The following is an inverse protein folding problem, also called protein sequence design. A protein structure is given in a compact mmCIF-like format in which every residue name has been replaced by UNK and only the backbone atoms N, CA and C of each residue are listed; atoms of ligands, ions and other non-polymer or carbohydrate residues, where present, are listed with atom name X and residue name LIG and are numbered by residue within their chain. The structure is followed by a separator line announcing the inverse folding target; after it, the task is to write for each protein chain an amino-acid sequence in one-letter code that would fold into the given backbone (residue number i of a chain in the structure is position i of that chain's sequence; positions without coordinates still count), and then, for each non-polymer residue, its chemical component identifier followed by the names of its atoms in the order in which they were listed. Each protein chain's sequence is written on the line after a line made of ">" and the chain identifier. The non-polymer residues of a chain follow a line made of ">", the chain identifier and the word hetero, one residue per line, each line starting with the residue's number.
data_IF_436588792704
#
_entry.id   IF_436588792704
#
_cell.length_a   1.000
_cell.length_b   1.000
_cell.length_c   1.000
_cell.angle_alpha   90.00
_cell.angle_beta   90.00
_cell.angle_gamma   90.00
#
_symmetry.space_group_name_H-M   'P 1'
#
loop_
_entity.id
_entity.type
_entity.pdbx_description
1 polymer ?
#
# COMPACT_ATOMS: atom_id res chain seq x y z
N UNK A 1 -29.76 23.87 -16.10
CA UNK A 1 -30.06 22.62 -15.14
C UNK A 1 -29.33 23.27 -13.62
N UNK A 2 -29.86 23.60 -12.56
CA UNK A 2 -29.65 24.10 -11.09
C UNK A 2 -29.54 23.00 -10.99
N UNK A 3 -27.63 22.84 -10.07
CA UNK A 3 -27.59 21.43 -9.28
C UNK A 3 -28.01 22.44 -7.67
N UNK A 4 -28.75 21.61 -7.34
CA UNK A 4 -29.62 22.20 -6.08
C UNK A 4 -28.61 21.36 -5.35
N UNK A 5 -27.65 22.02 -5.05
CA UNK A 5 -26.89 21.78 -4.16
C UNK A 5 -27.25 22.15 -2.44
N UNK A 6 -27.52 20.86 -1.57
CA UNK A 6 -28.40 21.00 -0.38
C UNK A 6 -27.06 20.55 0.93
N UNK A 7 -26.77 21.44 1.72
CA UNK A 7 -26.00 21.37 3.01
C UNK A 7 -24.77 20.63 2.97
N UNK A 8 -23.72 21.51 3.44
CA UNK A 8 -22.13 21.30 3.86
C UNK A 8 -21.03 20.48 3.49
N UNK A 9 -21.36 21.03 2.07
CA UNK A 9 -19.88 20.47 1.49
C UNK A 9 -18.98 20.97 2.28
N UNK A 10 -18.05 19.79 2.27
CA UNK A 10 -16.35 20.30 2.58
C UNK A 10 -15.56 21.43 1.89
N UNK A 11 -15.28 22.41 2.23
CA UNK A 11 -14.90 23.80 1.64
C UNK A 11 -13.45 23.13 0.28
N UNK A 12 -12.81 22.13 0.80
CA UNK A 12 -12.02 21.11 -0.03
C UNK A 12 -12.52 20.36 -1.10
N UNK A 13 -13.92 20.09 -0.94
CA UNK A 13 -14.62 19.54 -1.94
C UNK A 13 -15.80 20.95 -3.30
N UNK A 14 -15.76 21.70 -3.21
CA UNK A 14 -16.38 22.74 -3.46
C UNK A 14 -15.84 23.75 -4.76
N UNK A 15 -15.51 23.19 -5.49
CA UNK A 15 -14.90 23.51 -6.90
C UNK A 15 -15.85 22.76 -8.08
N UNK A 16 -16.08 24.31 -9.18
CA UNK A 16 -16.73 23.75 -10.51
C UNK A 16 -15.51 22.51 -11.00
N UNK A 17 -14.63 21.59 -10.71
CA UNK A 17 -14.11 20.59 -11.48
C UNK A 17 -14.38 19.66 -10.84
N UNK A 18 -14.44 19.59 -9.49
CA UNK A 18 -15.18 18.12 -8.90
C UNK A 18 -16.67 18.12 -9.09
N UNK A 19 -17.67 19.03 -9.55
CA UNK A 19 -18.68 18.91 -9.67
C UNK A 19 -19.15 18.43 -11.26
N UNK A 20 -18.04 18.52 -11.81
CA UNK A 20 -18.01 18.15 -13.37
C UNK A 20 -17.50 16.83 -13.57
N UNK A 21 -16.42 16.18 -12.19
CA UNK A 21 -16.18 15.02 -12.08
C UNK A 21 -17.29 14.34 -11.88
N UNK A 22 -17.80 14.22 -10.90
CA UNK A 22 -19.30 14.02 -10.27
C UNK A 22 -20.26 13.65 -11.48
N UNK A 23 -20.37 14.50 -12.79
CA UNK A 23 -21.27 15.02 -13.47
C UNK A 23 -20.75 13.71 -14.27
N UNK A 24 -19.45 13.11 -14.59
CA UNK A 24 -19.08 12.37 -15.65
C UNK A 24 -19.37 10.71 -15.20
N UNK A 25 -19.19 11.05 -13.90
CA UNK A 25 -19.50 9.97 -13.15
C UNK A 25 -20.45 9.39 -13.04
N UNK A 26 -21.84 10.50 -12.72
CA UNK A 26 -22.98 9.98 -13.06
C UNK A 26 -23.32 9.23 -14.28
N UNK A 27 -23.02 10.06 -15.34
CA UNK A 27 -23.57 9.29 -16.67
C UNK A 27 -22.39 7.97 -16.84
N UNK A 28 -21.57 7.81 -16.38
CA UNK A 28 -20.74 6.28 -16.27
C UNK A 28 -21.52 5.25 -15.70
N UNK A 29 -22.34 5.72 -14.37
CA UNK A 29 -23.14 4.81 -13.29
C UNK A 29 -24.35 4.59 -13.65
N UNK A 30 -24.99 5.38 -14.89
CA UNK A 30 -26.15 5.32 -15.47
C UNK A 30 -27.41 6.03 -14.26
N UNK A 31 -26.66 7.21 -13.35
CA UNK A 31 -27.66 7.83 -12.77
C UNK A 31 -27.49 9.79 -13.76
N UNK A 32 -29.17 9.36 -13.78
CA UNK A 32 -29.78 10.44 -14.44
C UNK A 32 -30.42 11.58 -13.77
N UNK A 33 -30.21 12.57 -13.92
CA UNK A 33 -30.80 13.98 -13.07
C UNK A 33 -30.47 13.80 -11.82
N UNK A 34 -29.05 13.49 -11.18
CA UNK A 34 -28.17 13.07 -10.20
C UNK A 34 -28.19 13.92 -8.72
N UNK A 35 -28.66 14.04 -7.57
CA UNK A 35 -28.51 14.54 -6.71
C UNK A 35 -27.38 14.25 -5.75
N UNK A 36 -26.30 14.81 -5.00
CA UNK A 36 -25.28 13.99 -4.74
C UNK A 36 -24.72 14.59 -2.76
N UNK A 37 -24.84 13.70 -2.25
CA UNK A 37 -24.03 13.98 -1.00
C UNK A 37 -22.42 13.60 -0.78
N UNK A 38 -21.84 14.19 0.06
CA UNK A 38 -20.32 14.59 0.22
C UNK A 38 -20.29 14.00 1.99
N UNK A 39 -19.40 13.09 2.16
CA UNK A 39 -18.67 12.86 2.92
C UNK A 39 -17.72 12.67 3.39
N UNK A 40 -16.54 13.44 4.06
CA UNK A 40 -15.26 13.61 4.02
C UNK A 40 -14.93 12.76 4.40
N UNK A 41 -13.93 11.93 4.49
CA UNK A 41 -13.78 10.35 4.76
C UNK A 41 -11.96 10.51 5.33
N UNK A 42 -11.79 11.73 6.05
CA UNK A 42 -10.19 11.80 6.62
C UNK A 42 -10.20 11.14 7.61
N UNK A 43 -10.02 10.07 7.94
CA UNK A 43 -9.12 9.93 8.55
C UNK A 43 -7.20 9.67 8.19
N UNK A 44 -6.43 9.18 9.07
CA UNK A 44 -5.05 9.23 9.29
C UNK A 44 -4.50 9.49 7.64
N UNK A 45 -3.30 10.42 7.75
CA UNK A 45 -2.20 10.05 6.85
C UNK A 45 -2.11 10.72 5.56
N UNK A 46 -3.68 10.57 5.24
CA UNK A 46 -3.80 10.38 3.27
C UNK A 46 -3.14 11.38 2.60
N UNK A 47 -2.57 11.07 1.49
CA UNK A 47 -1.77 12.04 0.75
C UNK A 47 -2.52 13.16 -0.21
N UNK A 48 -3.64 11.94 -0.05
CA UNK A 48 -4.52 13.07 -0.79
C UNK A 48 -6.01 13.21 -0.33
N UNK A 49 -6.97 14.29 0.10
CA UNK A 49 -8.09 13.98 0.44
C UNK A 49 -8.99 13.23 -0.54
N UNK A 50 -9.72 11.97 1.35
CA UNK A 50 -10.98 11.12 0.61
C UNK A 50 -12.12 11.80 0.83
N UNK A 51 -12.89 11.73 -0.28
CA UNK A 51 -13.95 11.62 0.15
C UNK A 51 -14.86 10.62 -0.50
N UNK A 52 -16.44 10.33 0.07
CA UNK A 52 -17.15 9.86 -0.44
C UNK A 52 -18.46 10.27 -0.46
N UNK A 53 -18.48 9.89 -2.07
CA UNK A 53 -19.90 10.69 -2.33
C UNK A 53 -20.77 9.89 -2.70
N UNK A 54 -22.17 10.12 -2.32
CA UNK A 54 -22.97 9.55 -2.82
C UNK A 54 -24.16 10.02 -3.65
N UNK A 55 -24.24 9.09 -4.96
CA UNK A 55 -24.95 9.88 -5.98
C UNK A 55 -26.33 9.23 -5.70
N UNK A 56 -27.67 9.85 -5.89
CA UNK A 56 -28.93 9.28 -5.99
C UNK A 56 -29.67 10.02 -7.63
N UNK A 57 -30.38 9.49 -7.90
CA UNK A 57 -31.39 9.50 -8.98
C UNK A 57 -32.66 10.19 -8.67
N UNK A 58 -32.78 11.14 -9.41
CA UNK A 58 -34.10 11.94 -8.64
C UNK A 58 -35.82 11.37 -9.02
N UNK A 59 -36.15 10.87 -7.94
CA UNK A 59 -37.30 10.19 -8.47
C UNK A 59 -37.48 9.10 -8.07
N UNK A 60 -36.08 8.09 -8.17
CA UNK A 60 -35.96 6.83 -7.59
C UNK A 60 -35.24 6.36 -6.48
N UNK A 61 -35.37 5.20 -6.20
CA UNK A 61 -34.57 4.56 -4.80
C UNK A 61 -33.09 4.23 -5.44
N UNK A 62 -32.49 4.75 -7.14
CA UNK A 62 -31.44 4.19 -7.60
C UNK A 62 -29.98 5.08 -6.65
N UNK A 63 -29.26 4.38 -5.71
CA UNK A 63 -28.23 5.28 -5.30
C UNK A 63 -26.73 4.32 -5.58
N UNK A 64 -25.32 5.09 -5.84
CA UNK A 64 -24.37 4.58 -5.78
C UNK A 64 -23.44 5.35 -5.62
N UNK A 65 -22.53 4.81 -4.62
CA UNK A 65 -21.40 5.39 -3.56
C UNK A 65 -20.05 5.58 -4.64
N UNK A 66 -18.94 6.15 -4.16
CA UNK A 66 -17.84 5.94 -5.12
C UNK A 66 -16.61 7.24 -3.81
N UNK A 67 -15.61 6.33 -3.83
CA UNK A 67 -14.58 7.60 -3.26
C UNK A 67 -13.90 8.25 -4.50
N UNK A 68 -13.77 9.82 -4.09
CA UNK A 68 -12.86 10.99 -4.31
C UNK A 68 -11.95 10.89 -3.81
N UNK A 69 -10.42 10.86 -4.38
CA UNK A 69 -9.30 11.32 -4.45
C UNK A 69 -8.57 12.50 -4.83
N UNK A 70 -8.13 13.66 -4.00
CA UNK A 70 -7.66 14.54 -5.31
C UNK A 70 -6.63 15.31 -3.76
N UNK A 71 -5.83 15.95 -4.50
CA UNK A 71 -4.49 16.67 -3.87
C UNK A 71 -4.55 16.95 -2.49
N UNK A 72 -4.01 17.05 -1.63
CA UNK A 72 -4.31 18.23 -0.78
C UNK A 72 -2.97 19.19 -0.87
N UNK A 73 -3.72 20.34 -0.73
CA UNK A 73 -3.38 21.46 -1.24
C UNK A 73 -2.20 21.84 0.22
N UNK A 74 -0.95 21.95 -0.04
CA UNK A 74 0.13 22.37 0.86
C UNK A 74 1.09 22.25 0.07
N UNK A 75 2.29 22.50 1.11
CA UNK A 75 3.60 22.85 1.26
C UNK A 75 4.53 21.60 -0.22
N UNK A 76 3.76 20.51 0.44
CA UNK A 76 4.21 19.36 -0.73
C UNK A 76 3.43 18.94 -1.39
N UNK A 77 2.75 19.78 -2.17
CA UNK A 77 1.81 19.39 -3.57
C UNK A 77 2.24 19.11 -4.35
N UNK A 78 3.81 19.23 -4.64
CA UNK A 78 4.29 18.38 -6.34
C UNK A 78 4.73 16.88 -5.85
N UNK A 79 5.41 16.32 -4.43
CA UNK A 79 5.30 15.13 -4.30
C UNK A 79 4.15 14.60 -4.14
N UNK A 80 2.61 15.28 -3.46
CA UNK A 80 2.01 14.13 -3.80
C UNK A 80 1.25 14.25 -5.22
N UNK A 81 1.50 15.17 -6.18
CA UNK A 81 1.38 14.80 -7.37
C UNK A 81 1.77 13.79 -8.34
N UNK A 82 3.27 13.20 -7.92
CA UNK A 82 3.72 12.01 -8.00
C UNK A 82 3.16 11.33 -7.89
N UNK A 83 2.58 11.00 -6.88
CA UNK A 83 2.29 9.78 -6.10
C UNK A 83 0.94 9.86 -6.52
N UNK A 84 -0.01 10.76 -6.97
CA UNK A 84 -1.08 10.76 -7.51
C UNK A 84 -1.10 10.14 -8.80
N UNK A 85 -0.03 10.70 -9.94
CA UNK A 85 0.17 10.05 -11.09
C UNK A 85 0.30 8.52 -11.06
N UNK A 86 1.17 7.97 -9.83
CA UNK A 86 1.33 6.53 -9.72
C UNK A 86 0.64 5.64 -9.84
N UNK A 87 -0.65 6.46 -8.62
CA UNK A 87 -1.98 5.45 -8.60
C UNK A 87 -2.80 5.10 -9.57
N UNK A 88 -2.81 6.85 -10.45
CA UNK A 88 -3.81 7.08 -12.00
C UNK A 88 -3.35 5.83 -12.78
N UNK A 89 -1.61 5.77 -12.94
CA UNK A 89 -1.40 4.98 -13.59
C UNK A 89 -1.16 3.03 -13.38
N UNK A 90 -1.43 2.96 -11.91
CA UNK A 90 -1.57 1.43 -11.65
C UNK A 90 -3.00 1.06 -12.08
N UNK A 91 -4.05 2.17 -11.29
CA UNK A 91 -5.44 1.81 -12.23
C UNK A 91 -5.35 1.88 -13.55
N UNK A 92 -5.19 2.79 -14.22
CA UNK A 92 -5.23 2.48 -15.90
C UNK A 92 -4.28 1.46 -16.76
N UNK A 93 -3.32 1.00 -16.06
CA UNK A 93 -2.42 0.50 -16.70
C UNK A 93 -2.14 -1.48 -16.31
N UNK A 94 -2.64 -1.25 -15.26
CA UNK A 94 -1.95 -2.54 -14.38
C UNK A 94 -3.38 -3.17 -14.12
N UNK A 95 -4.33 -2.10 -12.79
CA UNK A 95 -5.38 -2.73 -12.68
C UNK A 95 -6.69 -3.22 -13.53
N UNK A 96 -6.91 -2.19 -14.37
CA UNK A 96 -7.78 -2.51 -15.73
C UNK A 96 -7.44 -3.91 -15.82
N UNK A 97 -6.35 -4.12 -16.07
CA UNK A 97 -6.03 -5.19 -17.12
C UNK A 97 -5.65 -6.39 -16.43
N UNK A 98 -5.45 -6.50 -15.16
CA UNK A 98 -5.39 -7.38 -13.95
C UNK A 98 -7.62 -7.80 -14.02
N UNK A 99 -8.15 -6.86 -13.79
CA UNK A 99 -9.56 -6.59 -13.66
C UNK A 99 -9.97 -7.89 -15.14
N UNK A 100 -9.73 -7.58 -15.85
CA UNK A 100 -9.78 -7.62 -17.66
C UNK A 100 -9.67 -9.76 -17.71
N UNK A 101 -8.25 -10.03 -17.03
CA UNK A 101 -7.86 -10.73 -17.19
C UNK A 101 -8.72 -12.48 -16.40
N UNK A 102 -9.00 -11.56 -14.87
CA UNK A 102 -9.86 -12.21 -14.07
C UNK A 102 -11.32 -12.63 -14.62
N UNK A 103 -11.47 -12.04 -16.15
CA UNK A 103 -12.80 -12.49 -16.55
C UNK A 103 -12.70 -13.98 -16.92
N UNK A 104 -11.36 -14.47 -17.16
CA UNK A 104 -11.05 -15.84 -17.91
C UNK A 104 -11.37 -17.44 -16.49
N UNK A 105 -11.42 -16.53 -15.54
CA UNK A 105 -11.25 -17.57 -14.37
C UNK A 105 -12.79 -17.47 -13.53
N UNK A 106 -13.42 -18.50 -12.77
CA UNK A 106 -14.59 -18.54 -12.24
C UNK A 106 -14.36 -17.38 -11.11
N UNK A 107 -15.36 -16.70 -10.26
CA UNK A 107 -15.60 -15.53 -9.57
C UNK A 107 -14.97 -16.12 -8.25
N UNK A 108 -14.94 -17.44 -7.82
CA UNK A 108 -14.58 -17.49 -6.31
C UNK A 108 -12.93 -17.30 -6.20
N UNK A 109 -12.45 -17.55 -7.62
CA UNK A 109 -11.08 -17.82 -7.40
C UNK A 109 -10.39 -15.73 -7.89
N UNK A 110 -11.19 -15.23 -7.55
CA UNK A 110 -11.19 -13.95 -8.25
C UNK A 110 -10.56 -12.87 -6.85
N UNK A 111 -9.85 -11.78 -7.11
CA UNK A 111 -9.21 -10.97 -5.76
C UNK A 111 -10.17 -9.86 -6.92
N UNK A 112 -10.69 -9.34 -5.17
CA UNK A 112 -10.96 -7.86 -5.38
C UNK A 112 -9.89 -6.62 -5.36
N UNK A 113 -10.51 -5.56 -6.51
CA UNK A 113 -9.74 -4.69 -6.70
C UNK A 113 -10.77 -3.43 -7.05
N UNK A 114 -10.60 -1.98 -6.55
CA UNK A 114 -11.45 -1.04 -7.17
C UNK A 114 -11.74 -0.77 -8.19
N UNK A 115 -12.58 -0.94 -9.09
CA UNK A 115 -12.91 0.08 -10.53
C UNK A 115 -12.10 1.70 -10.50
N UNK A 116 -11.54 1.83 -11.88
CA UNK A 116 -11.75 3.30 -11.77
C UNK A 116 -12.31 3.67 -12.42
N UNK A 117 -13.40 4.54 -12.30
CA UNK A 117 -14.25 5.65 -12.99
C UNK A 117 -14.05 6.89 -13.74
N UNK A 118 -13.26 7.63 -13.20
CA UNK A 118 -12.86 8.80 -13.79
C UNK A 118 -11.51 9.25 -13.08
N UNK A 119 -10.54 9.57 -13.87
CA UNK A 119 -9.65 10.50 -12.87
C UNK A 119 -9.15 11.79 -14.12
N UNK A 120 -8.25 12.41 -13.65
CA UNK A 120 -7.86 13.84 -13.91
C UNK A 120 -6.62 13.78 -13.53
N UNK A 121 -5.63 14.67 -14.63
CA UNK A 121 -4.40 14.84 -14.25
C UNK A 121 -3.37 15.52 -14.26
N UNK A 122 -4.83 16.86 -15.21
CA UNK A 122 -4.58 18.38 -15.68
C UNK A 122 -3.75 18.66 -13.92
N UNK A 123 -2.80 19.85 -14.64
CA UNK A 123 -2.24 20.61 -13.41
C UNK A 123 -3.55 21.77 -12.24
N UNK A 124 -3.40 21.09 -11.07
CA UNK A 124 -4.42 22.18 -10.28
C UNK A 124 -5.67 21.19 -10.19
N UNK A 125 -5.98 20.44 -10.91
CA UNK A 125 -7.41 19.35 -10.95
C UNK A 125 -7.23 18.02 -10.77
N UNK A 126 -6.42 17.59 -10.54
CA UNK A 126 -6.25 16.15 -10.19
C UNK A 126 -6.70 15.26 -9.21
N UNK A 127 -7.76 14.48 -10.17
CA UNK A 127 -8.60 13.48 -9.12
C UNK A 127 -9.20 11.92 -9.62
N UNK A 128 -8.98 11.62 -8.78
CA UNK A 128 -9.17 10.10 -8.94
C UNK A 128 -10.43 9.52 -8.53
N UNK A 129 -11.11 8.97 -9.29
CA UNK A 129 -12.76 8.37 -8.65
C UNK A 129 -12.57 7.05 -8.64
N UNK A 130 -12.79 6.17 -7.76
CA UNK A 130 -13.31 4.56 -7.66
C UNK A 130 -14.38 4.13 -6.88
N UNK A 131 -14.56 3.39 -7.76
CA UNK A 131 -16.03 2.49 -6.69
C UNK A 131 -15.38 2.28 -5.29
N UNK A 132 -16.83 2.44 -4.68
CA UNK A 132 -16.73 2.16 -3.17
C UNK A 132 -17.18 1.09 -2.74
N UNK A 133 -16.26 -0.06 -2.57
CA UNK A 133 -16.76 -0.87 -1.52
C UNK A 133 -17.31 -1.18 -0.39
N UNK A 134 -17.00 -0.44 0.54
CA UNK A 134 -18.11 -0.03 1.73
C UNK A 134 -19.20 -0.24 1.77
N UNK A 135 -19.97 0.04 0.75
CA UNK A 135 -21.48 -0.30 0.25
C UNK A 135 -21.88 -1.74 0.26
N UNK A 136 -20.89 -2.74 -0.45
CA UNK A 136 -20.34 -3.90 -0.30
C UNK A 136 -19.99 -4.79 0.99
N UNK A 137 -20.60 -4.34 1.73
CA UNK A 137 -19.61 -4.59 3.03
C UNK A 137 -18.42 -5.22 3.24
N UNK A 138 -17.42 -4.27 2.62
CA UNK A 138 -16.13 -3.97 2.84
C UNK A 138 -15.95 -3.25 4.22
N UNK A 139 -15.02 -3.88 5.30
CA UNK A 139 -14.97 -2.96 6.11
C UNK A 139 -13.36 -2.97 7.10
N UNK A 140 -12.72 -1.77 6.96
CA UNK A 140 -11.25 -1.38 7.28
C UNK A 140 -10.99 -2.13 8.52
N UNK A 141 -9.81 -2.66 8.88
CA UNK A 141 -9.84 -3.50 9.61
C UNK A 141 -8.80 -2.58 10.52
N UNK A 142 -9.33 -2.41 12.06
CA UNK A 142 -8.82 -1.76 12.99
C UNK A 142 -8.25 -2.58 13.59
N UNK A 143 -7.78 -3.49 13.24
CA UNK A 143 -6.81 -4.22 14.20
C UNK A 143 -5.38 -3.78 14.90
N UNK A 144 -4.72 -2.97 14.03
CA UNK A 144 -3.46 -2.44 13.67
C UNK A 144 -3.71 -1.33 14.89
N UNK A 145 -4.94 -0.50 14.61
CA UNK A 145 -4.80 0.68 15.74
C UNK A 145 -5.09 0.25 16.98
N UNK A 146 -5.68 -0.98 17.35
CA UNK A 146 -5.94 -1.19 18.25
C UNK A 146 -4.63 -2.09 19.27
N UNK A 147 -4.08 -2.31 18.20
CA UNK A 147 -2.34 -3.06 18.58
C UNK A 147 -2.66 -4.29 18.80
N UNK A 148 -3.58 -4.91 17.91
CA UNK A 148 -4.22 -6.13 17.93
C UNK A 148 -3.13 -7.00 17.43
N UNK A 149 -2.41 -8.35 17.41
CA UNK A 149 -1.84 -9.22 17.16
C UNK A 149 -2.80 -10.08 16.04
N UNK A 150 -2.44 -9.94 14.75
CA UNK A 150 -2.87 -10.93 13.43
C UNK A 150 -2.58 -12.16 13.83
N UNK A 151 -3.64 -13.13 13.59
CA UNK A 151 -3.85 -14.72 13.67
C UNK A 151 -2.91 -15.15 12.45
N UNK A 152 -2.59 -16.40 12.50
CA UNK A 152 -2.06 -17.15 11.28
C UNK A 152 -2.82 -17.42 10.02
N UNK A 153 -4.33 -17.60 10.64
CA UNK A 153 -5.41 -17.86 9.29
C UNK A 153 -5.36 -16.05 8.89
N UNK A 154 -5.23 -15.33 9.29
CA UNK A 154 -5.53 -13.94 9.18
C UNK A 154 -4.00 -13.50 8.28
N UNK A 155 -3.10 -13.77 8.64
CA UNK A 155 -1.87 -13.51 7.85
C UNK A 155 -1.81 -14.22 6.32
N UNK A 156 -1.95 -15.68 6.59
CA UNK A 156 -2.41 -16.92 5.67
C UNK A 156 -3.41 -16.53 4.71
N UNK A 157 -4.41 -15.63 5.19
CA UNK A 157 -5.23 -15.40 3.62
C UNK A 157 -4.79 -14.17 3.04
N UNK A 158 -4.55 -12.88 3.88
CA UNK A 158 -3.31 -12.12 3.11
C UNK A 158 -2.43 -12.44 2.06
N UNK A 159 -1.39 -13.21 2.19
CA UNK A 159 -0.69 -13.30 1.89
C UNK A 159 -0.79 -14.43 0.41
N UNK A 160 -2.19 -15.47 0.49
CA UNK A 160 -2.84 -16.16 -0.96
C UNK A 160 -3.42 -14.97 -1.71
N UNK A 161 -3.90 -13.84 -0.90
CA UNK A 161 -4.36 -13.01 -1.48
C UNK A 161 -3.65 -12.18 -2.58
N UNK A 162 -2.23 -11.78 -1.76
CA UNK A 162 -0.91 -11.06 -2.32
C UNK A 162 -0.40 -12.03 -3.59
N UNK A 163 -0.49 -13.65 -3.23
CA UNK A 163 0.26 -14.47 -4.19
C UNK A 163 -0.75 -14.50 -5.64
N UNK A 164 -1.77 -14.16 -5.28
CA UNK A 164 -2.90 -14.23 -6.62
C UNK A 164 -2.89 -12.86 -7.42
N UNK A 165 -2.52 -11.86 -6.48
CA UNK A 165 -2.40 -10.13 -6.90
C UNK A 165 -0.56 -10.44 -8.14
N UNK A 166 -0.06 -10.99 -7.22
CA UNK A 166 1.53 -11.28 -8.28
C UNK A 166 1.30 -12.13 -9.21
N UNK A 167 0.36 -12.77 -9.02
CA UNK A 167 -0.28 -13.88 -10.49
C UNK A 167 -0.36 -13.13 -11.46
N UNK A 168 -1.08 -11.99 -11.28
CA UNK A 168 -1.69 -11.50 -12.70
C UNK A 168 -0.75 -10.86 -13.12
N UNK A 169 0.58 -10.38 -12.68
CA UNK A 169 1.96 -9.74 -13.45
C UNK A 169 2.12 -10.82 -14.34
N UNK A 170 2.08 -12.69 -13.94
CA UNK A 170 2.61 -13.19 -14.83
C UNK A 170 1.97 -13.64 -15.84
N UNK A 171 0.39 -13.34 -15.33
CA UNK A 171 -0.59 -13.87 -16.54
C UNK A 171 -0.25 -12.53 -17.48
N UNK A 172 -0.17 -11.38 -17.18
CA UNK A 172 -0.34 -9.94 -17.79
C UNK A 172 0.93 -9.86 -18.82
N UNK A 173 2.14 -10.49 -18.15
CA UNK A 173 3.50 -10.86 -19.25
C UNK A 173 3.14 -12.10 -20.40
N UNK A 174 2.59 -12.76 -19.87
CA UNK A 174 2.17 -14.19 -21.03
C UNK A 174 1.41 -13.72 -22.05
N UNK A 175 0.47 -12.47 -21.97
CA UNK A 175 -0.95 -12.19 -22.96
C UNK A 175 -0.42 -11.06 -23.81
N UNK A 176 0.40 -10.02 -22.98
CA UNK A 176 0.35 -8.84 -23.94
C UNK A 176 1.61 -8.16 -24.33
N UNK A 177 2.29 -8.48 -25.61
CA UNK A 177 3.28 -7.72 -25.85
C UNK A 177 3.74 -6.18 -25.37
N UNK A 178 2.92 -5.28 -24.92
CA UNK A 178 3.49 -3.99 -24.42
C UNK A 178 4.24 -3.84 -22.52
N UNK A 179 4.06 -5.44 -22.49
CA UNK A 179 3.86 -5.45 -21.01
C UNK A 179 5.46 -4.73 -20.37
N UNK A 180 6.37 -5.26 -21.35
CA UNK A 180 8.09 -4.70 -20.65
C UNK A 180 8.07 -3.01 -21.17
N UNK A 181 6.98 -2.18 -22.23
CA UNK A 181 6.98 -1.08 -22.09
C UNK A 181 6.41 -0.48 -21.28
N UNK A 182 5.08 -1.07 -20.43
CA UNK A 182 4.28 -0.68 -19.00
C UNK A 182 5.07 -0.89 -17.78
N UNK A 183 6.04 -2.16 -17.84
CA UNK A 183 6.73 -2.71 -16.38
C UNK A 183 8.03 -1.39 -16.04
N UNK A 184 8.72 -0.79 -17.32
CA UNK A 184 9.59 0.26 -17.04
C UNK A 184 9.31 1.28 -16.42
N UNK A 185 8.07 1.43 -16.95
CA UNK A 185 7.15 2.89 -16.16
C UNK A 185 7.00 3.05 -14.60
N UNK A 186 6.80 1.91 -13.96
CA UNK A 186 6.53 1.56 -12.24
C UNK A 186 8.00 1.07 -11.85
N UNK A 187 9.23 1.89 -12.25
CA UNK A 187 10.24 2.15 -11.30
C UNK A 187 9.85 2.92 -9.91
N UNK A 188 10.48 2.35 -8.44
CA UNK A 188 10.53 2.72 -7.58
C UNK A 188 10.77 4.63 -7.78
N UNK A 189 9.57 5.02 -7.14
CA UNK A 189 9.75 6.56 -7.17
C UNK A 189 9.92 6.85 -5.68
N UNK A 190 9.95 5.98 -4.59
CA UNK A 190 9.82 6.56 -2.79
C UNK A 190 11.12 7.08 -2.74
N UNK A 191 12.21 6.20 -2.90
CA UNK A 191 13.49 6.00 -2.42
C UNK A 191 14.55 6.88 -3.80
N UNK A 192 13.90 7.36 -4.86
CA UNK A 192 14.68 8.32 -5.88
C UNK A 192 15.35 9.42 -5.47
N UNK A 193 16.36 9.79 -5.76
CA UNK A 193 17.20 11.05 -5.37
C UNK A 193 16.38 12.52 -6.12
N UNK A 194 15.53 12.37 -7.35
CA UNK A 194 15.28 13.15 -8.27
C UNK A 194 13.90 13.60 -7.35
N UNK A 195 13.17 12.30 -6.63
CA UNK A 195 11.84 12.57 -5.43
C UNK A 195 12.32 13.52 -4.63
N UNK A 196 13.21 12.59 -3.72
CA UNK A 196 13.51 13.24 -2.30
C UNK A 196 14.41 14.20 -2.14
N UNK A 197 15.05 14.98 -3.03
CA UNK A 197 16.09 16.20 -3.56
C UNK A 197 14.91 17.05 -4.05
N UNK A 198 13.42 17.20 -4.01
CA UNK A 198 12.45 18.04 -4.75
C UNK A 198 11.79 17.89 -3.52
N UNK A 199 11.66 17.25 -2.25
CA UNK A 199 10.96 17.17 -1.30
C UNK A 199 11.57 17.36 0.38
N UNK A 200 10.65 17.67 1.21
CA UNK A 200 11.34 17.41 2.67
C UNK A 200 11.17 16.22 2.90
N UNK A 201 10.94 14.73 2.29
CA UNK A 201 10.95 13.37 2.42
C UNK A 201 12.40 12.59 2.70
N UNK A 202 12.80 13.12 2.20
CA UNK A 202 14.42 13.28 2.39
C UNK A 202 14.87 12.85 3.52
N UNK A 203 14.30 13.89 4.41
CA UNK A 203 14.41 14.40 5.62
C UNK A 203 13.31 13.69 6.56
N UNK A 204 12.31 13.85 6.04
CA UNK A 204 11.24 12.24 6.82
C UNK A 204 11.95 11.14 7.08
N UNK A 205 12.59 10.32 6.05
CA UNK A 205 13.04 8.70 6.21
C UNK A 205 14.15 9.24 6.87
N UNK A 206 15.08 10.27 6.78
CA UNK A 206 16.15 10.25 7.08
C UNK A 206 15.83 10.36 9.26
N UNK A 207 14.84 11.29 9.46
CA UNK A 207 14.34 11.65 10.61
C UNK A 207 13.70 10.27 11.27
N UNK A 208 12.71 9.61 10.53
CA UNK A 208 12.48 8.31 11.01
C UNK A 208 13.78 6.77 11.42
N UNK A 209 14.56 7.18 10.23
CA UNK A 209 15.70 6.30 10.82
C UNK A 209 16.23 6.69 11.84
N UNK A 210 16.53 8.05 12.38
CA UNK A 210 17.26 8.59 13.38
C UNK A 210 16.60 7.95 14.61
N UNK A 211 15.51 8.47 14.56
CA UNK A 211 14.56 8.19 16.02
C UNK A 211 14.07 6.86 16.51
N UNK A 212 14.51 5.99 15.20
CA UNK A 212 14.60 3.90 15.17
C UNK A 212 15.93 4.21 16.01
N UNK A 213 16.82 4.63 15.34
CA UNK A 213 18.34 4.73 16.02
C UNK A 213 18.47 4.96 17.66
N UNK A 214 17.82 6.04 17.89
CA UNK A 214 17.47 6.66 18.99
C UNK A 214 16.54 5.73 20.56
N UNK A 215 15.85 4.62 19.96
CA UNK A 215 15.35 3.64 20.78
C UNK A 215 15.59 2.13 20.85
N UNK A 216 17.23 2.28 20.11
CA UNK A 216 17.88 0.91 20.00
C UNK A 216 18.23 0.94 21.35
N UNK A 217 18.01 -0.11 22.15
CA UNK A 217 18.57 -0.57 23.51
C UNK A 217 20.31 -0.65 23.10
N UNK A 218 20.45 -2.19 22.55
CA UNK A 218 22.12 -1.96 22.55
C UNK A 218 22.87 -1.22 21.33
N UNK A 219 23.98 -0.90 22.40
CA UNK A 219 24.86 0.53 21.78
C UNK A 219 25.43 0.17 20.72
N UNK A 220 26.27 -1.36 20.66
CA UNK A 220 27.01 -1.87 20.11
C UNK A 220 25.98 -1.83 18.64
N UNK A 221 25.00 -2.50 18.29
CA UNK A 221 24.59 -2.68 17.36
C UNK A 221 23.59 -1.46 16.83
N UNK A 222 23.20 -0.59 17.52
CA UNK A 222 23.34 1.14 17.17
C UNK A 222 24.29 2.10 16.26
N UNK A 223 25.37 1.46 17.01
CA UNK A 223 26.82 2.01 15.94
C UNK A 223 26.73 1.53 14.99
N UNK A 224 26.80 0.49 14.81
CA UNK A 224 26.59 -0.46 13.58
C UNK A 224 26.08 0.12 12.47
N UNK A 225 24.34 0.26 13.30
CA UNK A 225 23.47 1.02 12.08
C UNK A 225 23.55 2.04 11.85
N UNK A 226 24.02 3.08 12.67
CA UNK A 226 24.41 4.61 12.28
C UNK A 226 25.27 4.41 11.05
N UNK A 227 25.87 3.58 11.01
CA UNK A 227 27.04 3.73 9.93
C UNK A 227 26.66 3.59 8.32
N UNK A 228 24.71 3.16 8.38
CA UNK A 228 24.35 2.42 7.20
C UNK A 228 23.83 4.10 6.56
N UNK A 229 23.38 4.80 7.92
CA UNK A 229 22.80 5.87 7.27
C UNK A 229 23.21 6.88 6.13
N UNK A 230 24.72 7.00 5.72
CA UNK A 230 25.14 7.41 4.39
C UNK A 230 24.54 6.82 3.50
N UNK A 231 24.09 5.67 3.26
CA UNK A 231 24.36 4.67 2.08
C UNK A 231 22.49 4.27 2.26
N UNK A 232 21.78 4.21 3.14
CA UNK A 232 20.41 4.06 3.09
C UNK A 232 19.52 4.10 1.95
N UNK A 233 19.47 5.24 1.59
CA UNK A 233 18.80 5.04 0.08
C UNK A 233 19.19 4.95 -0.81
N UNK A 234 20.49 4.54 -1.11
CA UNK A 234 20.92 3.09 -2.26
C UNK A 234 21.00 1.78 -1.64
N UNK A 235 20.81 1.40 -0.24
CA UNK A 235 20.49 0.26 0.20
C UNK A 235 18.83 0.04 -0.62
N UNK A 236 17.71 0.60 -0.12
CA UNK A 236 16.54 0.84 -0.89
C UNK A 236 16.48 0.61 -1.85
N UNK A 237 17.00 1.48 -2.92
CA UNK A 237 17.03 1.08 -4.04
C UNK A 237 17.64 -0.04 -4.72
N UNK A 238 18.53 -0.47 -4.01
CA UNK A 238 19.09 -1.62 -4.61
C UNK A 238 18.45 -2.73 -4.33
N UNK A 239 17.70 -2.88 -3.08
CA UNK A 239 16.56 -4.39 -2.94
C UNK A 239 15.30 -3.94 -4.07
N UNK A 240 15.17 -2.58 -4.22
CA UNK A 240 13.92 -2.55 -4.92
C UNK A 240 14.05 -2.65 -6.28
N UNK A 241 15.19 -2.40 -6.81
CA UNK A 241 15.33 -2.67 -8.43
C UNK A 241 14.46 -3.66 -8.72
N UNK A 242 14.27 -4.15 -10.38
CA UNK A 242 13.50 -5.35 -10.91
C UNK A 242 14.49 -6.24 -11.12
N UNK A 243 14.12 -6.86 -10.73
CA UNK A 243 15.30 -8.52 -11.38
C UNK A 243 14.48 -9.24 -12.12
N UNK A 244 15.04 -10.66 -12.57
CA UNK A 244 14.45 -11.73 -13.29
C UNK A 244 13.01 -11.78 -13.02
N UNK A 245 12.41 -11.99 -11.88
CA UNK A 245 11.13 -12.73 -11.27
C UNK A 245 10.46 -11.21 -11.07
N UNK A 246 10.15 -10.12 -11.73
CA UNK A 246 9.84 -8.94 -11.14
C UNK A 246 8.08 -9.40 -11.35
N UNK A 247 7.53 -8.26 -10.18
CA UNK A 247 5.91 -8.55 -10.47
C UNK A 247 5.92 -7.43 -10.22
N UNK A 248 4.29 -6.58 -10.70
CA UNK A 248 4.07 -5.68 -10.19
C UNK A 248 3.64 -5.47 -8.82
N UNK A 249 4.34 -5.05 -7.65
CA UNK A 249 4.39 -4.78 -6.51
C UNK A 249 3.42 -3.71 -6.03
N UNK A 250 2.31 -4.08 -4.85
CA UNK A 250 1.74 -3.46 -4.37
C UNK A 250 2.75 -1.98 -3.65
N UNK A 251 4.06 -2.31 -3.40
CA UNK A 251 4.76 -1.60 -2.65
C UNK A 251 4.42 -0.58 -1.46
N UNK A 252 3.38 -1.06 -0.79
CA UNK A 252 2.89 -0.36 0.27
C UNK A 252 1.93 -1.05 1.00
N UNK A 253 2.51 -2.54 1.07
CA UNK A 253 1.62 -3.84 1.34
C UNK A 253 1.40 -3.83 3.16
N UNK A 254 0.19 -3.31 3.65
CA UNK A 254 0.79 -3.11 4.77
C UNK A 254 -1.13 -3.25 5.17
N UNK A 255 -1.94 -3.48 6.31
CA UNK A 255 -3.10 -3.61 6.64
C UNK A 255 -3.92 -2.49 6.48
N UNK A 256 -3.59 -1.81 6.62
CA UNK A 256 -4.51 -0.36 6.68
C UNK A 256 -5.02 -0.64 4.76
N UNK A 257 -3.84 -0.73 3.95
CA UNK A 257 -4.67 -1.11 2.87
C UNK A 257 -5.68 -2.45 2.21
N UNK A 258 -5.64 -2.64 3.51
CA UNK A 258 -6.67 -4.11 2.50
C UNK A 258 -8.02 -3.88 3.56
N UNK A 259 -9.38 -3.86 2.94
CA UNK A 259 -10.44 -4.09 3.42
C UNK A 259 -11.06 -5.44 3.72
N UNK A 260 -11.78 -5.42 4.64
CA UNK A 260 -11.63 -7.13 4.69
C UNK A 260 -13.51 -7.10 5.09
N UNK A 261 -14.28 -8.56 4.44
CA UNK A 261 -15.49 -9.11 4.39
C UNK A 261 -16.05 -10.27 5.04
N UNK A 262 -16.23 -10.23 6.37
CA UNK A 262 -16.45 -11.76 6.75
C UNK A 262 -17.04 -12.23 5.63
N UNK A 263 -17.23 -13.69 5.03
CA UNK A 263 -18.15 -14.34 4.58
C UNK A 263 -18.52 -15.58 6.18
N UNK A 264 -19.66 -16.45 5.57
CA UNK A 264 -20.28 -17.39 6.44
C UNK A 264 -18.83 -18.79 6.61
N UNK A 265 -17.97 -19.15 5.32
CA UNK A 265 -16.97 -19.67 5.35
C UNK A 265 -15.22 -19.62 5.39
N UNK A 266 -15.48 -17.83 4.59
CA UNK A 266 -14.09 -17.83 4.29
C UNK A 266 -14.15 -15.69 4.72
N UNK A 267 -12.84 -15.07 4.60
CA UNK A 267 -12.50 -13.59 4.53
C UNK A 267 -12.49 -13.26 3.19
N UNK A 268 -13.18 -12.50 2.48
CA UNK A 268 -12.65 -11.78 1.22
C UNK A 268 -12.10 -10.54 1.91
N UNK A 269 -10.73 -10.40 0.71
CA UNK A 269 -10.15 -9.33 0.93
C UNK A 269 -9.65 -8.40 -0.55
N UNK A 270 -10.04 -7.00 -0.15
CA UNK A 270 -10.07 -6.24 -0.85
C UNK A 270 -8.55 -5.49 -1.23
N UNK A 271 -7.64 -4.80 -2.41
CA UNK A 271 -6.44 -4.84 -2.31
C UNK A 271 -6.72 -2.76 -2.73
N UNK A 272 -5.97 -1.77 -1.82
CA UNK A 272 -6.80 -0.60 -1.87
C UNK A 272 -5.39 0.47 -2.12
N UNK A 273 -5.05 1.70 -2.74
CA UNK A 273 -4.07 2.55 -2.55
C UNK A 273 -2.78 2.10 -3.00
N UNK A 274 -2.58 1.99 -4.61
CA UNK A 274 -1.58 1.59 -5.55
C UNK A 274 -0.95 3.21 -5.65
N UNK A 275 -0.83 4.13 -4.85
CA UNK A 275 0.33 4.95 -4.82
C UNK A 275 1.64 4.77 -4.90
N UNK A 276 2.05 3.55 -4.39
CA UNK A 276 3.45 3.24 -4.47
C UNK A 276 3.81 2.05 -5.03
N UNK A 277 2.63 1.44 -5.70
CA UNK A 277 2.88 0.51 -6.87
C UNK A 277 4.35 0.89 -7.65
N UNK A 278 5.18 -0.55 -8.12
CA UNK A 278 6.47 -0.56 -8.43
C UNK A 278 6.26 -1.65 -9.30
N UNK A 279 7.55 -2.47 -10.27
CA UNK A 279 7.87 -3.58 -10.73
C UNK A 279 8.76 -3.83 -10.03
N UNK A 280 9.18 -4.86 -9.00
CA UNK A 280 10.14 -5.07 -8.46
C UNK A 280 9.59 -6.76 -7.77
N UNK A 281 10.91 -7.33 -7.16
CA UNK A 281 10.89 -8.47 -6.53
C UNK A 281 9.28 -8.80 -5.89
N UNK A 282 8.58 -9.75 -6.20
CA UNK A 282 7.71 -9.86 -4.90
C UNK A 282 7.75 -10.27 -3.52
N UNK A 283 9.43 -10.60 -2.93
CA UNK A 283 9.47 -10.81 -2.28
C UNK A 283 9.40 -9.19 -1.42
N UNK A 284 9.30 -8.50 -1.83
CA UNK A 284 9.59 -6.71 -1.05
C UNK A 284 8.29 -6.51 -0.57
N UNK A 285 7.01 -7.08 -0.84
CA UNK A 285 5.93 -6.97 -0.68
C UNK A 285 5.38 -7.88 0.72
N UNK A 286 6.14 -8.91 0.39
CA UNK A 286 6.02 -10.19 1.48
C UNK A 286 7.04 -9.48 2.53
N UNK A 287 7.98 -9.28 2.75
CA UNK A 287 8.77 -8.99 4.16
C UNK A 287 8.14 -7.25 4.14
N UNK A 288 7.76 -6.54 3.44
CA UNK A 288 6.58 -5.49 4.04
C UNK A 288 5.87 -5.41 4.86
N UNK A 289 4.95 -6.25 4.90
CA UNK A 289 4.11 -6.90 5.24
C UNK A 289 4.37 -7.48 6.53
N UNK A 290 5.34 -8.54 6.54
CA UNK A 290 5.74 -9.29 7.61
C UNK A 290 6.31 -8.80 8.32
N UNK A 291 7.19 -7.23 8.34
CA UNK A 291 7.74 -6.58 9.47
C UNK A 291 7.04 -5.41 9.76
N UNK A 292 5.83 -5.12 9.24
CA UNK A 292 4.91 -4.07 9.51
C UNK A 292 4.09 -4.50 10.47
N UNK A 293 3.61 -5.78 10.30
CA UNK A 293 2.07 -5.81 11.00
C UNK A 293 2.40 -7.45 11.80
N UNK A 294 3.39 -7.76 11.52
CA UNK A 294 3.96 -9.01 12.81
C UNK A 294 5.17 -8.59 13.88
N UNK A 295 5.16 -9.20 14.84
CA UNK A 295 6.28 -9.58 15.33
C UNK A 295 7.35 -10.66 15.13
N UNK A 296 8.55 -10.50 15.73
CA UNK A 296 9.45 -11.67 15.62
C UNK A 296 9.28 -12.70 16.03
N UNK A 297 8.40 -13.13 17.34
CA UNK A 297 7.69 -14.40 17.38
C UNK A 297 6.78 -14.75 16.65
N UNK A 298 6.10 -14.28 15.89
CA UNK A 298 5.31 -14.48 15.13
C UNK A 298 5.95 -15.08 13.22
N UNK A 299 7.13 -14.33 13.63
CA UNK A 299 8.01 -14.60 12.16
C UNK A 299 8.62 -15.58 12.57
N UNK A 300 8.98 -16.03 13.71
CA UNK A 300 10.17 -17.06 14.10
C UNK A 300 9.24 -18.00 13.95
N UNK A 301 8.07 -17.78 14.16
CA UNK A 301 6.96 -19.56 13.93
C UNK A 301 6.44 -20.09 12.71
N UNK A 302 6.29 -19.00 12.32
CA UNK A 302 4.98 -19.00 10.99
C UNK A 302 5.94 -18.76 9.57
N UNK A 303 6.87 -18.03 9.61
CA UNK A 303 8.04 -17.87 8.48
C UNK A 303 7.78 -18.81 6.94
N UNK A 304 8.53 -20.00 7.88
CA UNK A 304 8.21 -21.20 6.66
C UNK A 304 7.21 -21.30 6.30
N UNK A 305 6.04 -21.61 7.21
CA UNK A 305 4.61 -22.00 6.87
C UNK A 305 4.08 -20.85 5.65
N UNK A 306 4.45 -19.74 6.05
CA UNK A 306 4.03 -18.22 4.97
C UNK A 306 4.52 -18.19 3.76
N UNK A 307 5.89 -19.15 3.65
CA UNK A 307 6.30 -19.13 2.41
C UNK A 307 5.77 -20.20 1.14
N UNK A 308 4.99 -21.37 2.22
CA UNK A 308 4.43 -22.55 1.46
C UNK A 308 3.08 -21.51 0.96
N UNK A 309 2.45 -21.35 1.79
CA UNK A 309 1.22 -20.24 1.82
C UNK A 309 1.27 -19.48 0.35
N UNK A 310 1.90 -18.83 0.56
CA UNK A 310 2.39 -17.36 -0.38
C UNK A 310 2.36 -18.68 -2.22
N UNK A 311 3.92 -19.58 -1.79
CA UNK A 311 4.36 -20.28 -3.20
C UNK A 311 3.25 -21.21 -3.79
N UNK A 312 2.24 -22.37 -3.09
CA UNK A 312 0.98 -23.01 -3.45
C UNK A 312 0.30 -22.18 -3.94
N UNK A 313 0.08 -21.13 -3.38
CA UNK A 313 -1.64 -19.84 -3.48
C UNK A 313 -0.76 -19.34 -5.19
N UNK A 314 0.29 -18.97 -4.98
CA UNK A 314 0.35 -18.48 -6.34
C UNK A 314 0.71 -20.00 -7.67
N UNK A 315 1.02 -20.71 -7.06
CA UNK A 315 0.74 -21.80 -8.02
C UNK A 315 -0.81 -21.81 -8.68
N UNK A 316 -1.36 -22.30 -7.61
CA UNK A 316 -2.65 -22.48 -7.79
C UNK A 316 -3.20 -21.82 -8.71
N UNK A 317 -3.02 -20.50 -8.38
CA UNK A 317 -3.62 -19.38 -9.24
C UNK A 317 -3.33 -18.97 -10.46
N UNK A 318 -1.59 -19.08 -11.15
CA UNK A 318 -1.24 -19.92 -12.62
C UNK A 318 -2.05 -20.72 -13.01
N UNK A 319 -2.23 -21.86 -12.47
CA UNK A 319 -2.02 -23.12 -12.84
C UNK A 319 -3.74 -22.73 -13.69
N UNK A 320 -4.97 -21.49 -13.21
CA UNK A 320 -5.81 -21.02 -13.53
C UNK A 320 -5.85 -20.57 -14.85
N UNK A 321 -4.49 -20.16 -15.43
CA UNK A 321 -4.01 -19.51 -16.34
C UNK A 321 -3.25 -20.77 -17.43
N UNK A 322 -3.22 -21.36 -17.18
CA UNK A 322 -2.38 -22.75 -17.95
C UNK A 322 -0.86 -22.58 -17.60
N UNK A 323 -0.52 -21.65 -16.29
CA UNK A 323 0.89 -21.31 -17.10
C UNK A 323 1.48 -21.94 -15.38
N UNK A 324 2.56 -22.59 -15.71
CA UNK A 324 3.38 -23.60 -14.60
C UNK A 324 4.25 -22.47 -13.69
N UNK A 325 3.75 -22.27 -12.25
CA UNK A 325 4.62 -21.53 -11.43
C UNK A 325 5.96 -21.71 -11.39
N UNK A 326 7.22 -22.69 -11.53
CA UNK A 326 8.14 -23.16 -11.61
C UNK A 326 8.67 -22.56 -13.01
N UNK A 327 8.00 -22.37 -13.93
CA UNK A 327 8.74 -21.76 -15.58
C UNK A 327 8.81 -20.34 -15.07
N UNK A 328 8.47 -19.64 -14.28
CA UNK A 328 8.24 -18.19 -14.17
C UNK A 328 8.76 -17.64 -13.00
N UNK A 329 8.87 -18.43 -12.16
CA UNK A 329 9.42 -18.07 -10.64
C UNK A 329 9.68 -19.51 -9.91
N UNK A 330 10.68 -20.08 -9.82
CA UNK A 330 10.78 -21.09 -9.46
C UNK A 330 10.94 -21.32 -7.63
N UNK A 331 10.82 -22.04 -7.21
CA UNK A 331 10.65 -22.32 -5.92
C UNK A 331 11.83 -21.87 -5.12
N UNK A 332 13.13 -22.22 -5.73
CA UNK A 332 14.31 -21.93 -4.77
C UNK A 332 14.80 -20.93 -4.92
N UNK A 333 14.38 -20.14 -6.20
CA UNK A 333 14.35 -18.46 -6.42
C UNK A 333 13.75 -18.02 -5.51
N UNK A 334 12.33 -18.35 -5.32
CA UNK A 334 11.51 -17.38 -4.67
C UNK A 334 12.27 -17.78 -2.92
N UNK A 335 12.80 -19.08 -2.40
CA UNK A 335 12.85 -19.16 -0.65
C UNK A 335 14.59 -18.18 -1.04
N UNK A 336 15.22 -18.20 -2.24
CA UNK A 336 16.55 -17.10 -1.92
C UNK A 336 16.47 -16.02 -1.46
N UNK A 337 15.22 -15.12 -2.97
CA UNK A 337 14.86 -13.66 -2.57
C UNK A 337 14.47 -12.98 -1.42
N UNK A 338 13.57 -13.87 -1.04
CA UNK A 338 12.81 -13.94 0.55
C UNK A 338 13.97 -13.72 1.71
N UNK A 339 14.77 -14.61 1.87
CA UNK A 339 15.96 -14.81 2.59
C UNK A 339 16.57 -13.37 2.07
N UNK A 340 16.95 -12.96 0.92
CA UNK A 340 17.78 -11.95 0.82
C UNK A 340 16.91 -10.28 1.23
N UNK A 341 15.73 -10.75 0.99
CA UNK A 341 14.72 -9.56 1.44
C UNK A 341 14.80 -9.08 2.80
N UNK A 342 14.84 -10.00 3.25
CA UNK A 342 14.98 -10.01 5.15
C UNK A 342 15.50 -8.04 5.53
N UNK A 343 16.74 -8.00 4.81
CA UNK A 343 17.54 -6.55 5.07
C UNK A 343 16.95 -5.71 4.38
N UNK A 344 15.99 -5.65 3.56
CA UNK A 344 14.84 -4.76 3.05
C UNK A 344 13.69 -4.36 4.19
N UNK A 345 13.45 -5.80 4.32
CA UNK A 345 12.45 -5.88 5.79
C UNK A 345 12.85 -5.22 6.88
N UNK A 346 14.27 -5.68 7.65
CA UNK A 346 14.52 -4.97 8.99
C UNK A 346 14.83 -3.31 8.32
N UNK A 347 15.32 -2.67 7.12
CA UNK A 347 15.43 -1.17 6.62
C UNK A 347 13.71 -0.61 6.35
N UNK A 348 12.90 -1.32 6.01
CA UNK A 348 11.72 -0.85 6.19
C UNK A 348 11.02 -0.62 7.52
N UNK A 349 11.08 -1.61 8.60
CA UNK A 349 11.34 -1.52 9.85
C UNK A 349 11.37 -0.21 10.67
N UNK A 350 12.76 -0.32 10.50
CA UNK A 350 13.07 1.02 10.89
C UNK A 350 13.19 2.44 10.16
N UNK A 351 12.33 2.79 8.86
CA UNK A 351 11.85 3.57 8.51
C UNK A 351 10.14 3.71 8.64
N UNK A 352 9.41 2.44 9.00
CA UNK A 352 7.92 3.15 8.92
C UNK A 352 7.06 2.65 10.40
N UNK A 353 8.19 1.67 11.42
CA UNK A 353 7.33 1.40 12.55
C UNK A 353 6.88 2.53 13.11
N UNK A 354 7.47 3.56 12.93
CA UNK A 354 6.99 4.84 13.73
C UNK A 354 5.93 5.52 13.27
N UNK A 355 5.14 4.70 11.45
CA UNK A 355 3.48 5.37 11.48
C UNK A 355 2.28 4.19 12.38
N UNK A 356 3.32 2.73 12.70
CA UNK A 356 2.31 2.00 13.01
C UNK A 356 1.84 2.04 14.95
N UNK A 357 3.22 2.71 15.21
CA UNK A 357 3.18 2.46 16.96
C UNK A 357 2.49 3.95 17.21
N UNK A 358 2.86 4.82 16.31
CA UNK A 358 2.07 6.19 16.79
C UNK A 358 0.38 6.51 16.21
N UNK A 359 -0.35 5.43 15.89
CA UNK A 359 -1.65 5.64 15.27
C UNK A 359 -2.63 5.85 16.47
N UNK A 360 -3.10 6.79 17.35
CA UNK A 360 -3.94 6.90 18.39
C UNK A 360 -4.75 5.63 18.50
N UNK A 361 -4.98 5.78 19.96
CA UNK A 361 -6.01 4.41 19.92
C UNK A 361 -7.26 5.57 19.91
N UNK A 362 -7.93 6.36 20.26
CA UNK A 362 -9.02 7.01 19.87
C UNK A 362 -9.64 7.84 18.75
N UNK A 363 -10.44 7.63 18.20
CA UNK A 363 -11.04 8.79 16.82
C UNK A 363 -10.87 10.16 16.91
N UNK A 364 -10.82 10.93 18.59
CA UNK A 364 -10.62 12.41 18.88
C UNK A 364 -9.27 12.56 18.61
N UNK A 365 -8.13 11.64 19.24
CA UNK A 365 -7.12 12.51 19.11
C UNK A 365 -6.53 12.37 18.14
N UNK A 366 -7.00 10.96 17.47
CA UNK A 366 -6.66 11.06 15.99
C UNK A 366 -6.55 11.74 14.67
N UNK A 367 -8.11 12.56 15.25
CA UNK A 367 -8.61 14.08 15.24
C UNK A 367 -7.92 15.03 14.74
N UNK A 368 -6.91 15.44 15.85
CA UNK A 368 -6.00 16.49 16.41
C UNK A 368 -4.75 16.28 15.94
N UNK A 369 -3.98 14.51 15.69
CA UNK A 369 -2.55 14.86 14.76
C UNK A 369 -2.81 15.05 13.05
N UNK A 370 -4.10 15.05 12.79
CA UNK A 370 -4.53 14.94 11.58
C UNK A 370 -4.51 16.50 11.02
N UNK A 371 -4.41 17.37 12.02
CA UNK A 371 -4.50 19.01 11.76
C UNK A 371 -3.33 19.41 11.69
N UNK A 372 -2.21 19.03 12.25
CA UNK A 372 -1.10 19.43 12.99
C UNK A 372 0.13 18.17 12.09
N UNK A 373 0.19 18.67 10.48
CA UNK A 373 1.16 17.68 10.09
C UNK A 373 2.53 17.68 10.52
N UNK A 374 2.85 18.29 11.86
CA UNK A 374 4.00 18.19 12.61
C UNK A 374 4.05 16.98 13.17
N UNK A 375 4.93 15.47 12.27
CA UNK A 375 5.41 14.94 12.77
C UNK A 375 6.65 14.74 13.56
N UNK A 376 6.53 15.80 14.16
CA UNK A 376 7.52 16.21 15.38
C UNK A 376 7.16 15.98 16.81
N UNK A 377 5.55 16.09 16.60
CA UNK A 377 5.11 15.95 18.53
C UNK A 377 4.72 14.96 18.48
N UNK A 378 5.62 14.26 19.00
CA UNK A 378 4.45 12.72 19.69
C UNK A 378 3.65 13.00 20.70
N UNK A 379 2.69 12.11 20.67
CA UNK A 379 2.19 11.72 22.60
C UNK A 379 3.04 10.80 22.90
N UNK A 380 2.97 10.35 24.39
CA UNK A 380 3.89 9.68 25.26
C UNK A 380 4.02 8.73 24.99
N UNK A 381 3.51 7.43 24.46
CA UNK A 381 3.69 6.64 24.12
C UNK A 381 5.10 5.89 23.57
N UNK A 382 6.46 6.30 23.56
CA UNK A 382 7.34 5.74 23.54
C UNK A 382 8.04 4.42 23.79
N UNK A 383 7.28 3.71 24.60
CA UNK A 383 7.59 2.77 24.81
C UNK A 383 7.03 1.63 23.72
N UNK A 384 5.90 1.51 22.87
CA UNK A 384 5.32 0.73 21.85
C UNK A 384 6.01 0.97 21.27
N UNK A 385 6.82 2.22 20.46
CA UNK A 385 7.62 2.29 19.66
C UNK A 385 9.00 1.73 19.84
N UNK A 386 9.56 1.99 21.05
CA UNK A 386 10.77 1.12 21.53
C UNK A 386 11.27 -0.28 21.17
N UNK A 387 9.55 -1.19 21.93
CA UNK A 387 9.76 -2.51 21.76
C UNK A 387 9.20 -3.01 20.73
N UNK A 388 8.62 -2.53 19.57
CA UNK A 388 8.75 -2.69 18.42
C UNK A 388 9.88 -2.76 17.57
N UNK A 389 10.62 -1.55 17.80
CA UNK A 389 12.39 -1.39 16.91
C UNK A 389 13.01 -2.65 17.80
N UNK A 390 12.87 -2.43 19.23
CA UNK A 390 14.15 -3.59 19.64
C UNK A 390 13.69 -5.02 19.26
N UNK A 391 12.50 -5.44 19.37
CA UNK A 391 11.71 -6.43 18.85
C UNK A 391 12.97 -7.38 17.08
N UNK A 392 12.40 -5.99 16.15
CA UNK A 392 13.26 -6.56 14.80
C UNK A 392 14.81 -6.60 14.98
N UNK A 393 15.06 -5.85 15.79
CA UNK A 393 16.45 -5.49 15.96
C UNK A 393 17.60 -7.29 16.26
N UNK A 394 16.88 -7.80 17.29
CA UNK A 394 16.90 -8.29 18.58
C UNK A 394 16.85 -9.62 17.31
N UNK A 395 15.94 -10.04 16.76
CA UNK A 395 15.19 -10.68 15.27
C UNK A 395 16.51 -11.39 14.62
N UNK A 396 16.85 -9.74 14.10
CA UNK A 396 17.65 -9.50 12.90
C UNK A 396 19.75 -9.73 13.39
N UNK A 397 19.55 -9.77 14.72
CA UNK A 397 21.14 -9.88 14.82
C UNK A 397 21.06 -11.55 15.05
N UNK A 398 19.49 -12.19 15.77
CA UNK A 398 19.77 -13.24 15.90
C UNK A 398 20.23 -14.61 14.66
N UNK A 399 19.14 -14.06 13.49
CA UNK A 399 19.34 -14.61 12.24
C UNK A 399 20.20 -14.03 11.45
N UNK A 400 21.20 -13.45 11.78
CA UNK A 400 22.71 -12.48 10.83
C UNK A 400 22.25 -11.55 10.12
N UNK A 401 21.04 -10.66 9.99
CA UNK A 401 20.71 -10.17 9.08
C UNK A 401 21.12 -8.90 8.89
N UNK A 402 21.60 -8.23 10.36
CA UNK A 402 22.70 -7.28 10.51
C UNK A 402 23.46 -7.41 9.87
N UNK A 403 24.08 -8.02 10.21
CA UNK A 403 25.67 -8.36 9.60
C UNK A 403 26.18 -8.57 8.37
N UNK A 404 24.80 -9.02 7.75
CA UNK A 404 24.80 -9.35 6.16
C UNK A 404 24.62 -7.86 5.73
N UNK A 405 23.85 -7.19 6.23
CA UNK A 405 23.45 -5.53 5.85
C UNK A 405 24.75 -4.47 6.03
N UNK A 406 25.35 -4.75 6.47
CA UNK A 406 26.22 -4.15 7.08
C UNK A 406 27.67 -4.91 5.93
N UNK A 407 27.60 -5.83 5.68
CA UNK A 407 28.86 -6.05 4.90
C UNK A 407 27.97 -5.63 3.39
N UNK A 408 26.83 -5.34 2.90
CA UNK A 408 26.90 -5.03 1.84
C UNK A 408 27.11 -3.45 1.45
N UNK A 409 26.41 -2.92 2.57
CA UNK A 409 27.06 -1.40 2.79
C UNK A 409 28.14 -1.55 2.53
N UNK A 410 29.26 -1.78 3.18
CA UNK A 410 30.83 -2.06 2.80
C UNK A 410 31.34 -1.80 1.78
N UNK A 411 30.30 -2.66 1.12
CA UNK A 411 31.08 -2.72 -0.70
C UNK A 411 30.48 -2.02 -1.74
N UNK A 412 29.28 -1.21 -1.29
CA UNK A 412 28.78 0.02 -1.72
C UNK A 412 29.54 1.28 -1.61
#
# INVERSE_FOLDING_TARGET
>A
MSLDVNLSEPDEFNCFELHSAIKKVSDIVGINNCKYHVDYLNDYGYIANIFRVILTEDGSDKNVSVIVKTLINTARKELFRELHYREVKAYVNVIEEFQLLQNEIESENRIVLPKCLYYCNDKGNEVLILEDLLVDGYEVNETLSMNIKLNFLQVSSIISELAKFHGLSYVFASKRSDFDEISKDFHDILFQESFLGKSKLKNYFVESFDMSLNVIDNMDIKEQLESLRPKLLRLLQMFLEPKKYSVFCHGDFWINNILFKEQKQCQSLCLLDFQAMRYANPATDIVYFLYICTDSAFRSEYFEQLLDVYYNSLKSFLSLFCIEANTVYPYEEFVKDLNENKKLGLLIALLELRIVAFVPDDKTSRELMASELDLTKLPDDENIFQNKINDVITESVSNGVINELISIACEL
#
